data_IF_161648871117
#
_entry.id   IF_161648871117
#
_cell.length_a   1.000
_cell.length_b   1.000
_cell.length_c   1.000
_cell.angle_alpha   90.00
_cell.angle_beta   90.00
_cell.angle_gamma   90.00
#
_symmetry.space_group_name_H-M   'P 1'
#
loop_
_entity.id
_entity.type
_entity.pdbx_description
1 polymer ?
#
# COMPACT_ATOMS: atom_id res chain seq x y z
N UNK A 1 -29.55 17.55 23.96
CA UNK A 1 -29.93 16.44 22.94
C UNK A 1 -29.53 15.39 22.97
N UNK A 2 -29.50 14.82 24.19
CA UNK A 2 -29.05 13.45 24.12
C UNK A 2 -29.37 12.17 23.46
N UNK A 3 -29.07 11.91 22.46
CA UNK A 3 -29.47 10.93 21.20
C UNK A 3 -29.01 9.25 21.89
N UNK A 4 -29.85 8.86 22.19
CA UNK A 4 -29.89 7.33 22.77
C UNK A 4 -30.10 6.65 21.43
N UNK A 5 -29.28 5.54 21.31
CA UNK A 5 -28.60 4.69 20.12
C UNK A 5 -29.11 3.23 20.54
N UNK A 6 -30.23 2.62 19.87
CA UNK A 6 -30.26 1.17 19.92
C UNK A 6 -29.66 0.83 19.11
N UNK A 7 -28.60 0.05 19.79
CA UNK A 7 -28.26 -1.08 18.92
C UNK A 7 -29.24 -2.14 18.91
N UNK A 8 -29.73 -2.59 17.71
CA UNK A 8 -30.52 -3.85 16.88
C UNK A 8 -29.55 -4.67 16.88
N UNK A 9 -29.71 -5.93 17.86
CA UNK A 9 -29.17 -6.98 17.68
C UNK A 9 -28.83 -8.22 16.43
N UNK A 10 -28.51 -7.64 15.70
CA UNK A 10 -28.89 -8.55 14.42
C UNK A 10 -27.71 -9.72 14.32
N UNK A 11 -28.39 -11.18 14.19
CA UNK A 11 -27.76 -12.21 14.31
C UNK A 11 -26.79 -12.56 13.64
N UNK A 12 -27.15 -11.63 12.48
CA UNK A 12 -25.97 -12.08 11.00
C UNK A 12 -24.94 -11.28 10.93
N UNK A 13 -23.88 -11.29 11.64
CA UNK A 13 -22.63 -10.73 11.00
C UNK A 13 -21.98 -10.88 9.80
N UNK A 14 -23.08 -10.11 8.89
CA UNK A 14 -22.63 -9.63 7.53
C UNK A 14 -22.13 -7.65 7.79
N UNK A 15 -20.66 -7.80 8.16
CA UNK A 15 -20.24 -6.75 8.28
C UNK A 15 -20.19 -6.07 7.07
N UNK A 16 -21.01 -5.47 6.26
CA UNK A 16 -21.59 -5.11 4.99
C UNK A 16 -20.24 -3.32 5.06
N UNK A 17 -19.25 -3.57 4.57
CA UNK A 17 -18.58 -2.29 4.46
C UNK A 17 -18.94 -1.44 3.55
N UNK A 18 -19.83 -2.16 3.09
CA UNK A 18 -20.45 -0.98 1.89
C UNK A 18 -21.48 0.46 2.10
N UNK A 19 -21.69 0.31 2.85
CA UNK A 19 -22.71 1.25 3.97
C UNK A 19 -21.11 2.77 4.28
N UNK A 20 -20.43 2.37 4.11
CA UNK A 20 -19.37 3.63 4.71
C UNK A 20 -18.48 4.40 3.50
N UNK A 21 -18.79 4.12 2.24
CA UNK A 21 -18.62 4.89 0.87
C UNK A 21 -19.09 6.25 0.78
N UNK A 22 -20.05 6.61 1.44
CA UNK A 22 -20.50 8.27 1.15
C UNK A 22 -20.51 9.44 1.89
N UNK A 23 -20.33 9.36 3.33
CA UNK A 23 -19.94 10.78 3.84
C UNK A 23 -18.54 10.71 4.39
N UNK A 24 -18.03 11.86 3.70
CA UNK A 24 -16.46 12.64 4.53
C UNK A 24 -15.37 11.77 4.81
N UNK A 25 -14.21 11.50 3.94
CA UNK A 25 -12.84 11.16 4.59
C UNK A 25 -12.65 10.94 6.23
N UNK A 26 -12.96 11.76 6.90
CA UNK A 26 -12.27 12.37 7.58
C UNK A 26 -13.60 12.05 9.23
N UNK A 27 -14.47 11.93 8.56
CA UNK A 27 -15.49 11.88 10.27
C UNK A 27 -15.69 10.27 10.21
N UNK A 28 -15.71 9.00 9.15
CA UNK A 28 -15.80 8.26 9.68
C UNK A 28 -14.51 7.49 10.00
N UNK A 29 -13.02 7.87 10.07
CA UNK A 29 -11.92 7.66 10.69
C UNK A 29 -12.51 7.93 12.20
N UNK A 30 -12.59 8.88 12.92
CA UNK A 30 -12.93 9.30 14.35
C UNK A 30 -14.04 8.43 14.94
N UNK A 31 -14.84 8.72 14.18
CA UNK A 31 -16.42 7.45 14.53
C UNK A 31 -15.49 6.51 15.02
N UNK A 32 -14.45 5.43 13.73
CA UNK A 32 -14.67 4.31 14.28
C UNK A 32 -13.76 4.28 14.98
N UNK A 33 -12.91 5.12 15.56
CA UNK A 33 -11.67 4.97 16.45
C UNK A 33 -12.77 5.36 17.89
N UNK A 34 -13.82 6.22 17.97
CA UNK A 34 -14.57 6.29 19.12
C UNK A 34 -15.53 4.70 19.69
N UNK A 35 -15.43 3.92 18.23
CA UNK A 35 -16.45 2.94 18.89
C UNK A 35 -15.67 1.98 19.14
N UNK A 36 -13.95 1.66 18.11
CA UNK A 36 -13.16 0.45 18.40
C UNK A 36 -12.19 0.67 19.61
N UNK A 37 -11.84 1.36 20.39
CA UNK A 37 -11.81 1.45 22.01
C UNK A 37 -12.77 1.53 22.87
N UNK A 38 -13.78 1.20 22.13
CA UNK A 38 -15.21 0.55 23.36
C UNK A 38 -15.37 -0.90 23.13
N UNK A 39 -14.50 -1.68 21.95
CA UNK A 39 -14.73 -3.02 21.79
C UNK A 39 -14.02 -3.92 22.92
N UNK A 40 -14.90 -4.88 23.14
CA UNK A 40 -13.84 -6.23 23.59
C UNK A 40 -12.86 -6.14 22.90
N UNK A 41 -11.45 -7.22 23.82
CA UNK A 41 -10.47 -7.63 22.95
C UNK A 41 -10.70 -8.18 21.95
N UNK A 42 -11.59 -9.02 22.08
CA UNK A 42 -11.82 -9.87 21.06
C UNK A 42 -12.04 -9.45 20.05
N UNK A 43 -12.95 -8.73 19.64
CA UNK A 43 -13.87 -8.01 18.68
C UNK A 43 -13.25 -7.10 18.23
N UNK A 44 -11.72 -6.57 18.88
CA UNK A 44 -11.32 -5.49 18.36
C UNK A 44 -9.80 -6.31 17.14
N UNK A 45 -9.52 -7.32 17.69
CA UNK A 45 -8.94 -8.66 16.99
C UNK A 45 -9.53 -8.89 15.39
N UNK A 46 -10.36 -9.45 15.90
CA UNK A 46 -11.21 -9.46 14.63
C UNK A 46 -11.47 -8.39 13.57
N UNK A 47 -11.48 -7.19 13.98
CA UNK A 47 -11.77 -6.09 13.17
C UNK A 47 -10.01 -5.64 12.47
N UNK A 48 -9.28 -5.72 13.21
CA UNK A 48 -8.14 -5.81 13.24
C UNK A 48 -7.30 -6.75 11.94
N UNK A 49 -8.05 -7.72 11.95
CA UNK A 49 -7.59 -9.22 11.10
C UNK A 49 -8.66 -8.91 9.39
N UNK A 50 -9.63 -8.38 9.89
CA UNK A 50 -10.51 -8.34 8.61
C UNK A 50 -9.99 -6.79 8.03
N UNK A 51 -9.64 -6.27 8.61
CA UNK A 51 -9.20 -4.52 8.07
C UNK A 51 -8.04 -4.86 7.32
N UNK A 52 -7.27 -5.55 7.68
CA UNK A 52 -6.03 -5.62 6.80
C UNK A 52 -6.23 -6.93 5.66
N UNK A 53 -6.85 -7.60 5.35
CA UNK A 53 -7.66 -8.33 4.47
C UNK A 53 -8.31 -7.61 3.48
N UNK A 54 -8.95 -6.86 3.99
CA UNK A 54 -9.59 -6.06 3.10
C UNK A 54 -9.00 -4.20 2.95
N UNK A 55 -7.72 -4.07 3.06
CA UNK A 55 -7.03 -3.56 3.07
C UNK A 55 -7.85 -1.97 3.46
N UNK A 56 -8.76 -1.70 4.28
CA UNK A 56 -8.89 -0.16 4.21
C UNK A 56 -8.21 0.30 4.84
N UNK A 57 -7.11 1.26 4.28
CA UNK A 57 -5.85 1.86 4.35
C UNK A 57 -5.81 2.56 6.01
N UNK A 58 -6.35 3.93 5.95
CA UNK A 58 -6.77 4.35 7.65
C UNK A 58 -6.95 3.53 8.23
N UNK A 59 -7.85 2.36 8.82
CA UNK A 59 -8.13 1.82 9.53
C UNK A 59 -7.17 0.76 10.04
N UNK A 60 -6.34 0.45 9.05
CA UNK A 60 -5.63 -0.77 9.13
C UNK A 60 -4.28 -0.03 9.78
N UNK A 61 -3.95 0.93 9.16
CA UNK A 61 -3.40 1.86 9.73
C UNK A 61 -3.35 2.08 11.11
N UNK A 62 -4.45 2.44 11.89
CA UNK A 62 -4.43 2.78 13.25
C UNK A 62 -4.77 1.47 13.91
N UNK A 63 -4.99 -0.22 13.48
CA UNK A 63 -5.06 -1.20 14.21
C UNK A 63 -3.54 -1.45 14.39
N UNK A 64 -2.85 -1.35 13.14
CA UNK A 64 -1.04 -1.55 12.99
C UNK A 64 -0.30 -0.60 14.64
N UNK A 65 -0.85 0.78 14.86
CA UNK A 65 0.17 1.54 15.06
C UNK A 65 -0.67 1.09 16.99
N UNK A 66 -1.58 0.47 16.95
CA UNK A 66 -1.77 0.63 18.46
C UNK A 66 -1.69 -1.25 18.89
N UNK A 67 -1.31 -2.09 17.99
CA UNK A 67 -0.59 -3.38 18.05
C UNK A 67 0.78 -3.42 18.82
N UNK A 68 1.35 -4.35 19.42
CA UNK A 68 2.35 -4.72 19.94
C UNK A 68 2.71 -5.14 18.85
N UNK A 69 4.20 -5.31 18.79
CA UNK A 69 5.86 -6.19 18.67
C UNK A 69 5.07 -7.14 17.88
N UNK A 70 5.03 -8.00 18.80
CA UNK A 70 4.61 -9.59 18.36
C UNK A 70 3.38 -9.73 17.65
N UNK A 71 2.60 -9.16 18.01
CA UNK A 71 0.96 -8.70 16.88
C UNK A 71 1.34 -8.60 15.64
N UNK A 72 2.17 -7.32 15.40
CA UNK A 72 2.62 -6.63 14.29
C UNK A 72 3.31 -7.97 13.29
N UNK A 73 4.32 -8.46 13.76
CA UNK A 73 4.73 -9.72 12.91
C UNK A 73 4.12 -10.85 12.93
N UNK A 74 3.07 -11.19 13.44
CA UNK A 74 2.38 -12.13 13.20
C UNK A 74 1.26 -11.50 11.85
N UNK A 75 0.93 -10.47 11.80
CA UNK A 75 0.32 -9.93 10.94
C UNK A 75 0.99 -9.62 9.78
N UNK A 76 2.27 -9.16 9.42
CA UNK A 76 3.20 -9.19 8.74
C UNK A 76 3.43 -10.63 7.98
N UNK A 77 3.67 -11.77 8.75
CA UNK A 77 3.83 -13.09 8.43
C UNK A 77 2.60 -13.49 7.85
N UNK A 78 1.44 -13.28 8.10
CA UNK A 78 0.10 -13.91 7.50
C UNK A 78 -0.13 -13.00 6.19
N UNK A 79 -0.55 -11.74 6.79
CA UNK A 79 -0.69 -10.78 5.60
C UNK A 79 0.50 -10.11 4.92
N UNK A 80 1.37 -10.45 4.36
CA UNK A 80 2.53 -9.98 3.93
C UNK A 80 2.81 -8.39 3.35
N UNK A 81 1.86 -8.75 1.89
CA UNK A 81 1.48 -7.82 1.09
C UNK A 81 0.77 -6.69 1.59
N UNK A 82 -0.07 -6.87 1.89
CA UNK A 82 -1.25 -5.77 2.71
C UNK A 82 -0.85 -5.20 3.78
N UNK A 83 0.24 -5.47 4.98
CA UNK A 83 1.04 -5.14 5.52
C UNK A 83 2.23 -3.93 4.97
N UNK A 84 3.10 -4.52 4.37
CA UNK A 84 3.86 -3.78 3.55
C UNK A 84 3.24 -2.68 2.90
N UNK A 85 2.50 -3.25 2.00
CA UNK A 85 1.62 -2.01 1.28
C UNK A 85 1.15 -0.45 1.59
N UNK A 86 0.21 -0.79 3.05
CA UNK A 86 0.08 -0.01 3.86
C UNK A 86 2.05 0.67 4.77
N UNK A 87 2.69 0.23 4.87
CA UNK A 87 4.06 0.63 5.22
C UNK A 87 4.07 1.58 4.27
N UNK A 88 3.85 1.62 2.95
CA UNK A 88 4.74 2.37 1.97
C UNK A 88 3.61 3.76 2.00
N UNK A 89 2.65 3.68 2.68
CA UNK A 89 2.09 5.61 2.69
C UNK A 89 2.61 6.22 4.33
N UNK A 90 2.70 7.41 4.20
CA UNK A 90 3.02 8.18 5.14
C UNK A 90 2.07 7.63 6.23
N UNK A 91 2.52 7.63 7.72
CA UNK A 91 4.31 8.03 7.95
C UNK A 91 4.59 6.73 7.93
N UNK A 92 4.51 5.48 7.79
CA UNK A 92 4.79 4.06 8.33
C UNK A 92 6.21 4.14 6.99
N UNK A 93 7.04 4.34 5.99
CA UNK A 93 7.84 4.19 5.16
C UNK A 93 8.69 3.80 5.71
N UNK A 94 9.38 4.06 7.33
CA UNK A 94 10.41 3.78 7.94
C UNK A 94 10.51 2.38 8.24
N UNK A 95 9.44 1.61 8.53
CA UNK A 95 9.39 -0.06 9.06
C UNK A 95 8.73 -0.65 7.64
N UNK A 96 9.23 -0.19 6.58
CA UNK A 96 8.91 -0.69 5.19
C UNK A 96 10.30 -1.84 4.76
N UNK A 97 10.87 -1.07 5.36
CA UNK A 97 12.47 -2.02 4.54
C UNK A 97 12.56 -3.45 5.85
N UNK A 98 12.25 -3.27 7.09
CA UNK A 98 12.85 -3.57 8.20
C UNK A 98 11.91 -4.65 8.06
N UNK A 99 10.76 -4.36 7.80
CA UNK A 99 9.54 -5.46 7.55
C UNK A 99 9.60 -6.30 5.90
N UNK A 100 10.10 -5.54 5.40
CA UNK A 100 10.16 -6.25 4.02
C UNK A 100 11.61 -7.59 4.40
N UNK A 101 12.47 -7.23 4.67
CA UNK A 101 13.30 -7.74 5.24
C UNK A 101 12.83 -9.12 5.84
N UNK A 102 12.60 -9.10 6.58
CA UNK A 102 11.40 -10.30 7.46
C UNK A 102 10.85 -11.13 6.80
N UNK A 103 10.05 -10.58 5.52
CA UNK A 103 9.10 -11.60 4.89
C UNK A 103 9.79 -11.95 3.32
N UNK A 104 11.32 -11.73 3.37
CA UNK A 104 11.86 -11.38 1.44
C UNK A 104 11.51 -12.55 1.37
N UNK A 105 11.93 -13.82 2.09
CA UNK A 105 12.02 -15.47 1.57
C UNK A 105 10.40 -15.94 1.29
N UNK A 106 9.56 -15.25 2.56
CA UNK A 106 8.32 -16.31 2.15
C UNK A 106 7.19 -15.45 1.36
N UNK A 107 7.58 -14.57 1.18
CA UNK A 107 6.68 -13.27 0.01
C UNK A 107 6.80 -13.84 -1.29
N UNK A 108 5.34 -13.99 -1.67
CA UNK A 108 5.34 -14.71 -2.82
C UNK A 108 5.46 -13.87 -4.17
N UNK A 109 5.91 -14.13 -5.10
CA UNK A 109 6.26 -13.66 -6.46
C UNK A 109 5.34 -12.91 -6.60
N UNK A 110 4.26 -12.53 -7.01
CA UNK A 110 3.46 -12.35 -7.74
C UNK A 110 3.10 -10.72 -6.79
N UNK A 111 3.33 -11.02 -5.01
CA UNK A 111 3.11 -9.68 -3.98
C UNK A 111 4.19 -9.02 -4.44
N UNK A 112 5.60 -9.53 -4.18
CA UNK A 112 6.68 -8.95 -4.51
C UNK A 112 6.63 -8.39 -5.81
N UNK A 113 6.08 -8.64 -7.11
CA UNK A 113 5.78 -7.54 -8.45
C UNK A 113 5.16 -6.59 -8.23
N UNK A 114 3.75 -7.14 -7.63
CA UNK A 114 2.77 -6.29 -7.17
C UNK A 114 3.38 -4.71 -6.34
N UNK A 115 4.15 -5.38 -5.39
CA UNK A 115 4.47 -4.06 -4.87
C UNK A 115 5.91 -3.10 -5.90
N UNK A 116 6.16 -3.68 -6.17
CA UNK A 116 7.27 -2.87 -7.06
C UNK A 116 6.09 -1.67 -8.03
N UNK A 117 5.57 -2.69 -8.45
CA UNK A 117 4.14 -1.64 -9.12
C UNK A 117 3.23 -0.67 -8.37
N UNK A 118 3.32 -0.85 -6.99
CA UNK A 118 2.41 0.10 -6.16
C UNK A 118 3.63 1.12 -6.31
N UNK A 119 4.65 0.94 -5.67
CA UNK A 119 5.51 1.88 -5.41
C UNK A 119 5.96 2.95 -7.13
N UNK A 120 6.04 2.02 -7.87
CA UNK A 120 6.38 2.83 -9.06
C UNK A 120 5.18 3.60 -9.63
N UNK A 121 4.06 2.68 -9.78
CA UNK A 121 2.76 3.70 -10.28
C UNK A 121 2.19 4.42 -9.45
N UNK A 122 1.82 4.32 -7.97
CA UNK A 122 1.58 5.11 -7.24
C UNK A 122 1.87 5.98 -6.59
N UNK A 123 3.51 6.20 -6.15
CA UNK A 123 4.48 6.83 -5.60
C UNK A 123 5.62 7.50 -6.55
N UNK A 124 6.11 7.15 -7.62
CA UNK A 124 6.90 7.51 -7.98
C UNK A 124 6.88 8.67 -9.27
N UNK A 125 6.37 7.45 -10.19
CA UNK A 125 5.64 7.96 -11.52
C UNK A 125 4.48 9.65 -11.10
N UNK A 126 3.98 9.74 -9.93
CA UNK A 126 3.28 10.65 -9.98
C UNK A 126 3.60 11.49 -9.28
N UNK A 127 4.79 11.84 -8.81
CA UNK A 127 6.09 12.53 -7.99
C UNK A 127 5.71 13.04 -6.73
N UNK A 128 5.37 11.60 -6.25
CA UNK A 128 5.17 11.69 -4.50
C UNK A 128 6.83 12.13 -3.54
N UNK A 129 6.84 13.11 -2.67
CA UNK A 129 8.28 13.64 -2.28
C UNK A 129 7.85 13.35 -0.70
N UNK A 130 6.87 12.99 -0.08
CA UNK A 130 6.71 12.50 1.79
C UNK A 130 7.93 11.81 2.35
N UNK A 131 8.15 10.45 0.87
CA UNK A 131 9.28 9.86 1.39
C UNK A 131 10.69 10.10 -0.02
N UNK A 132 11.68 9.02 0.13
CA UNK A 132 12.51 8.96 -0.73
C UNK A 132 12.44 7.51 -1.47
N UNK A 133 11.22 7.54 -2.47
CA UNK A 133 10.35 5.66 -2.68
C UNK A 133 11.54 5.61 -3.73
N UNK A 134 12.26 6.24 -4.18
CA UNK A 134 13.33 5.86 -5.49
C UNK A 134 14.29 4.60 -4.54
N UNK A 135 15.13 5.53 -3.45
CA UNK A 135 16.11 5.03 -2.56
C UNK A 135 15.10 3.57 -1.71
N UNK A 136 14.11 3.70 -1.16
CA UNK A 136 12.87 2.72 -1.20
C UNK A 136 12.74 2.00 -1.50
N UNK A 137 12.64 1.81 -2.67
CA UNK A 137 12.91 0.64 -4.30
C UNK A 137 14.09 0.46 -4.08
N UNK A 138 15.00 1.18 -4.19
CA UNK A 138 16.16 0.38 -4.82
C UNK A 138 16.51 -0.54 -3.49
N UNK A 139 16.45 -0.10 -1.88
CA UNK A 139 16.90 -1.17 -0.70
C UNK A 139 15.56 -2.15 -1.07
N UNK A 140 14.14 -2.34 -1.26
CA UNK A 140 13.65 -2.99 -1.47
C UNK A 140 14.13 -4.30 -2.69
N UNK A 141 14.48 -3.99 -4.35
CA UNK A 141 14.83 -4.33 -4.60
C UNK A 141 16.40 -5.31 -4.64
N UNK A 142 17.10 -4.68 -4.26
CA UNK A 142 18.74 -5.24 -3.14
C UNK A 142 18.61 -6.44 -2.37
N UNK A 143 17.19 -6.09 -1.37
CA UNK A 143 17.32 -7.05 -0.34
C UNK A 143 16.56 -8.25 -0.56
N UNK A 144 15.43 -7.74 -1.76
CA UNK A 144 14.34 -9.25 -2.37
C UNK A 144 15.27 -10.22 -2.40
N UNK A 145 14.23 -11.27 -2.52
CA UNK A 145 15.16 -13.06 -2.71
C UNK A 145 14.87 -13.01 -4.17
N UNK A 146 16.19 -13.51 -4.71
CA UNK A 146 16.69 -13.98 -6.11
C UNK A 146 15.39 -13.91 -7.04
N UNK A 147 14.66 -15.38 -6.60
CA UNK A 147 13.58 -15.86 -7.58
C UNK A 147 12.44 -14.95 -7.69
N UNK A 148 12.56 -13.72 -6.90
CA UNK A 148 11.61 -12.86 -6.65
C UNK A 148 11.76 -11.76 -8.21
N UNK A 149 13.19 -11.76 -8.07
CA UNK A 149 13.50 -11.11 -9.39
C UNK A 149 13.72 -11.43 -10.26
N UNK A 150 13.63 -12.84 -10.46
CA UNK A 150 13.89 -13.10 -11.55
C UNK A 150 12.39 -13.21 -12.38
N UNK A 151 11.12 -13.69 -11.64
CA UNK A 151 10.04 -13.33 -11.83
C UNK A 151 9.49 -11.85 -12.60
N UNK A 152 9.96 -10.74 -11.58
CA UNK A 152 9.86 -9.38 -12.13
C UNK A 152 10.53 -9.09 -13.32
N UNK A 153 11.75 -10.25 -13.94
CA UNK A 153 12.25 -9.59 -14.72
C UNK A 153 11.49 -10.12 -16.25
N UNK A 154 10.62 -10.86 -16.07
CA UNK A 154 9.48 -11.28 -17.17
C UNK A 154 8.23 -10.58 -17.43
N UNK A 155 8.35 -9.45 -16.55
CA UNK A 155 6.77 -8.47 -16.68
C UNK A 155 7.82 -7.11 -16.85
N UNK A 156 6.82 -6.70 -17.80
CA UNK A 156 6.96 -5.66 -18.51
C UNK A 156 7.49 -4.14 -17.80
N UNK A 157 7.03 -4.17 -16.19
CA UNK A 157 7.49 -3.21 -15.41
C UNK A 157 8.99 -3.21 -15.63
N UNK A 158 10.03 -4.11 -15.28
CA UNK A 158 11.27 -4.28 -15.52
C UNK A 158 12.45 -3.06 -16.42
N UNK A 159 11.62 -2.98 -17.09
CA UNK A 159 12.28 -1.61 -18.21
C UNK A 159 12.15 -0.56 -17.20
N UNK A 160 10.90 -0.38 -17.07
CA UNK A 160 10.65 1.30 -16.19
C UNK A 160 11.67 1.23 -14.69
N UNK A 161 11.73 -0.25 -14.20
CA UNK A 161 12.60 -0.83 -12.85
C UNK A 161 13.87 -0.06 -13.26
N UNK A 162 14.74 -0.83 -14.17
CA UNK A 162 16.33 -0.57 -14.59
C UNK A 162 16.31 0.89 -14.86
N UNK A 163 15.61 1.70 -15.46
CA UNK A 163 16.11 3.35 -15.56
C UNK A 163 15.62 3.76 -14.38
N UNK A 164 14.59 3.45 -12.95
CA UNK A 164 15.09 4.00 -11.85
C UNK A 164 16.28 3.74 -11.23
N UNK A 165 16.49 2.40 -11.05
CA UNK A 165 17.63 1.83 -10.13
C UNK A 165 19.05 2.20 -10.70
N UNK A 166 18.76 2.21 -12.00
CA UNK A 166 20.64 3.13 -12.78
C UNK A 166 20.63 4.23 -12.23
N UNK A 167 19.71 5.23 -12.26
CA UNK A 167 18.81 6.58 -11.62
C UNK A 167 19.89 7.27 -13.40
N UNK A 168 19.82 6.83 -14.26
CA UNK A 168 19.88 7.63 -16.02
C UNK A 168 18.67 8.10 -16.16
N UNK A 169 18.57 9.41 -16.05
CA UNK A 169 17.62 10.02 -16.54
C UNK A 169 16.13 10.26 -16.03
N UNK A 170 16.46 9.84 -14.67
CA UNK A 170 14.77 10.85 -14.09
C UNK A 170 15.53 11.99 -12.62
N UNK A 171 16.76 12.27 -12.91
CA UNK A 171 16.93 13.41 -11.91
C UNK A 171 17.34 14.92 -12.57
N UNK A 172 16.65 14.47 -13.86
CA UNK A 172 17.05 15.82 -14.62
C UNK A 172 16.02 16.73 -14.36
N UNK A 173 14.98 16.41 -14.62
CA UNK A 173 13.44 16.97 -15.03
C UNK A 173 12.16 17.18 -13.64
N UNK A 174 12.67 17.03 -12.21
CA UNK A 174 11.74 17.15 -11.29
C UNK A 174 11.96 18.47 -10.39
N UNK A 175 12.96 19.16 -11.27
CA UNK A 175 13.30 20.37 -10.07
C UNK A 175 12.48 21.25 -10.52
N UNK A 176 11.50 21.54 -11.44
CA UNK A 176 10.25 22.48 -11.99
C UNK A 176 9.02 22.04 -11.70
N UNK A 177 7.87 22.59 -10.87
CA UNK A 177 6.78 22.21 -10.99
C UNK A 177 6.58 22.36 -11.94
N UNK A 178 5.84 21.07 -12.79
CA UNK A 178 5.26 21.30 -14.10
C UNK A 178 4.37 19.70 -14.67
N UNK A 179 2.95 19.76 -14.66
CA UNK A 179 1.92 19.27 -14.66
C UNK A 179 1.76 17.89 -15.95
N UNK A 180 1.63 17.01 -15.23
CA UNK A 180 0.66 15.98 -16.21
C UNK A 180 1.02 15.97 -17.71
N UNK A 181 1.72 16.34 -18.29
CA UNK A 181 2.24 16.19 -20.06
C UNK A 181 3.29 15.02 -19.88
N UNK A 182 3.79 14.59 -19.04
CA UNK A 182 5.37 14.22 -19.34
C UNK A 182 5.03 12.49 -19.99
N UNK A 183 4.22 12.19 -20.78
CA UNK A 183 4.35 10.61 -21.61
C UNK A 183 4.69 11.17 -23.03
N UNK A 184 5.13 12.54 -23.45
CA UNK A 184 5.06 12.66 -24.90
C UNK A 184 6.77 13.28 -25.21
N UNK A 185 7.50 13.52 -24.01
CA UNK A 185 8.87 13.03 -24.53
C UNK A 185 9.73 12.25 -23.79
N UNK A 186 9.69 11.07 -23.42
CA UNK A 186 10.19 9.47 -23.34
C UNK A 186 9.93 8.82 -24.88
N UNK A 187 10.67 8.97 -25.84
CA UNK A 187 10.66 8.41 -27.13
C UNK A 187 11.19 7.66 -27.22
N UNK A 188 10.69 6.82 -26.36
CA UNK A 188 10.29 5.16 -26.42
C UNK A 188 10.07 4.37 -25.12
N UNK A 189 8.90 4.83 -24.50
CA UNK A 189 8.14 3.93 -23.87
C UNK A 189 7.54 2.80 -24.30
N UNK A 190 7.59 1.79 -24.40
CA UNK A 190 7.36 0.35 -25.30
C UNK A 190 5.61 0.80 -24.78
N UNK A 191 4.96 0.32 -25.69
CA UNK A 191 3.48 0.12 -25.70
C UNK A 191 3.01 -0.68 -24.17
N UNK A 192 3.80 -1.51 -23.91
CA UNK A 192 3.89 -2.34 -22.80
C UNK A 192 4.06 -1.55 -21.30
N UNK A 193 4.50 -0.40 -21.36
CA UNK A 193 4.73 0.58 -20.39
C UNK A 193 3.26 1.90 -20.15
N UNK A 194 3.03 1.94 -21.46
CA UNK A 194 1.93 2.45 -21.81
C UNK A 194 0.84 1.60 -21.27
N UNK A 195 0.72 0.44 -21.52
CA UNK A 195 -0.79 -0.26 -21.02
C UNK A 195 -0.48 -0.43 -19.24
N UNK A 196 0.70 -0.49 -18.93
CA UNK A 196 0.66 -0.39 -17.48
C UNK A 196 0.82 0.69 -16.79
N UNK A 197 0.48 2.34 -17.47
CA UNK A 197 0.35 3.21 -17.15
C UNK A 197 -1.68 3.06 -17.10
N UNK A 198 -2.30 2.96 -18.17
CA UNK A 198 -3.18 2.48 -18.25
C UNK A 198 -4.34 1.55 -17.40
N UNK A 199 -3.37 0.55 -17.41
CA UNK A 199 -4.31 -0.37 -16.44
C UNK A 199 -4.09 0.00 -14.69
N UNK A 200 -3.38 0.67 -14.12
CA UNK A 200 -3.17 1.36 -12.81
C UNK A 200 -4.31 2.17 -12.97
N UNK A 201 -4.60 3.20 -14.31
CA UNK A 201 -5.72 3.72 -13.52
C UNK A 201 -6.94 3.52 -13.65
N UNK A 202 -7.00 2.29 -14.11
CA UNK A 202 -8.72 1.99 -14.58
C UNK A 202 -8.74 0.41 -13.45
N UNK A 203 -7.94 0.66 -12.71
CA UNK A 203 -8.31 -0.69 -11.32
C UNK A 203 -8.58 0.35 -9.75
N UNK A 204 -8.96 1.67 -9.68
CA UNK A 204 -8.86 2.61 -8.95
C UNK A 204 -10.69 3.30 -9.44
N UNK A 205 -11.14 2.45 -9.89
CA UNK A 205 -13.03 2.43 -9.94
C UNK A 205 -13.90 1.37 -9.17
#
# INVERSE_FOLDING_TARGET
>A
MIYQFNFIKDRNLRYSCQLWALESKWTCVTRFNRVFDHLPFEKRLELETESVKFAHMPLVRHCLSRMDEQRRLQMLQQYPYQVLRIYLFWPCQALFTDAAAIVKDSLPNRSFLKLIHTVICQKILPGWRDCDYVDLLRRFWREGAEHCKEYVKGDGIFEILTVILEGKGFRTHLRSGVPRRYLTHAGTLTENTRRCINLTMLNDN
#
